data_IF_629963514307
#
_entry.id   IF_629963514307
#
_cell.length_a   1.000
_cell.length_b   1.000
_cell.length_c   1.000
_cell.angle_alpha   90.00
_cell.angle_beta   90.00
_cell.angle_gamma   90.00
#
_symmetry.space_group_name_H-M   'P 1'
#
loop_
_entity.id
_entity.type
_entity.pdbx_description
1 polymer ?
#
# COMPACT_ATOMS: atom_id res chain seq x y z
N UNK A 1 11.59 11.10 18.09
CA UNK A 1 12.96 10.94 17.34
C UNK A 1 13.73 10.13 17.89
N UNK A 2 14.50 9.94 17.60
CA UNK A 2 16.20 9.18 17.98
C UNK A 2 15.83 7.62 17.77
N UNK A 3 15.85 6.65 18.52
CA UNK A 3 15.54 5.28 18.41
C UNK A 3 14.33 4.89 17.37
N UNK A 4 13.11 5.27 17.66
CA UNK A 4 12.16 5.41 16.72
C UNK A 4 12.73 5.66 15.68
N UNK A 5 13.03 6.99 15.07
CA UNK A 5 13.67 7.28 14.08
C UNK A 5 14.93 6.04 13.30
N UNK A 6 15.52 5.86 13.69
CA UNK A 6 16.41 5.00 13.65
C UNK A 6 15.44 4.00 13.15
N UNK A 7 14.99 2.97 14.18
CA UNK A 7 13.92 1.81 13.69
C UNK A 7 13.23 1.73 12.37
N UNK A 8 13.14 3.06 12.13
CA UNK A 8 12.04 3.67 10.78
C UNK A 8 13.13 3.31 9.59
N UNK A 9 13.97 3.86 10.03
CA UNK A 9 15.29 3.86 8.85
C UNK A 9 15.72 2.50 8.22
N UNK A 10 16.16 1.50 9.42
CA UNK A 10 16.31 0.37 9.53
C UNK A 10 15.03 -0.61 8.43
N UNK A 11 14.07 0.01 8.52
CA UNK A 11 12.75 -1.00 8.20
C UNK A 11 12.67 -0.42 7.31
N UNK A 12 12.87 0.63 6.47
CA UNK A 12 13.06 1.75 5.14
C UNK A 12 14.20 0.61 4.40
N UNK A 13 15.03 0.73 4.60
CA UNK A 13 16.20 0.05 4.42
C UNK A 13 16.09 -1.41 3.83
N UNK A 14 15.33 -1.93 4.84
CA UNK A 14 15.20 -4.05 4.70
C UNK A 14 14.06 -3.60 3.73
N UNK A 15 12.83 -3.22 3.29
CA UNK A 15 11.99 -2.70 2.63
C UNK A 15 12.41 -2.34 1.44
N UNK A 16 13.59 -1.43 1.46
CA UNK A 16 13.96 -1.40 -0.21
C UNK A 16 14.95 -2.34 -0.46
N UNK A 17 15.91 -2.79 0.65
CA UNK A 17 16.50 -4.29 -0.02
C UNK A 17 15.98 -5.43 -0.26
N UNK A 18 14.44 -5.55 -0.03
CA UNK A 18 13.39 -6.60 -0.50
C UNK A 18 12.89 -6.28 -1.49
N UNK A 19 12.34 -5.36 -1.90
CA UNK A 19 11.76 -4.96 -3.05
C UNK A 19 12.98 -4.89 -4.18
N UNK A 20 13.68 -4.55 -3.99
CA UNK A 20 14.93 -4.59 -5.30
C UNK A 20 15.58 -6.46 -5.72
N UNK A 21 15.15 -7.35 -4.55
CA UNK A 21 15.01 -8.55 -4.95
C UNK A 21 13.66 -9.08 -5.88
N UNK A 22 12.57 -8.22 -5.68
CA UNK A 22 11.64 -9.03 -5.95
C UNK A 22 10.78 -8.32 -7.54
N UNK A 23 10.81 -8.77 -8.33
CA UNK A 23 10.64 -8.74 -9.62
C UNK A 23 9.24 -8.25 -10.06
N UNK A 24 8.34 -8.53 -9.35
CA UNK A 24 6.81 -8.09 -9.61
C UNK A 24 6.28 -7.49 -8.46
N UNK A 25 6.24 -7.23 -7.27
CA UNK A 25 6.02 -6.66 -6.58
C UNK A 25 4.45 -6.14 -6.33
N UNK A 26 3.82 -6.34 -5.58
CA UNK A 26 1.74 -6.01 -5.58
C UNK A 26 2.17 -4.78 -4.56
N UNK A 27 1.86 -3.74 -4.44
CA UNK A 27 1.46 -3.03 -3.36
C UNK A 27 -0.39 -2.82 -2.25
N UNK A 28 -0.11 -3.05 -1.33
CA UNK A 28 -1.65 -2.90 -1.12
C UNK A 28 -1.88 -1.80 0.02
N UNK A 29 -2.10 -0.66 0.29
CA UNK A 29 -2.09 -0.03 0.75
C UNK A 29 -3.64 -0.17 1.31
N UNK A 30 -3.90 0.45 2.53
CA UNK A 30 -4.93 0.34 3.75
C UNK A 30 -4.86 1.99 4.08
N UNK A 31 -5.94 2.46 3.87
CA UNK A 31 -6.08 3.38 5.01
C UNK A 31 -5.26 4.99 5.19
N UNK A 32 -4.17 4.39 3.95
CA UNK A 32 -3.37 5.74 3.79
C UNK A 32 -3.96 7.39 3.67
N UNK A 33 -3.84 8.59 4.69
CA UNK A 33 -4.01 9.38 4.70
C UNK A 33 -3.72 10.40 3.40
N UNK A 34 -3.90 11.14 3.39
CA UNK A 34 -4.08 12.16 2.17
C UNK A 34 -2.77 13.88 2.76
N UNK A 35 -3.19 13.75 3.98
CA UNK A 35 -2.68 15.16 4.78
C UNK A 35 -1.29 14.76 4.86
N UNK A 36 -0.92 13.73 5.28
CA UNK A 36 0.49 12.86 5.18
C UNK A 36 0.86 12.32 4.17
N UNK A 37 0.90 12.57 3.12
CA UNK A 37 1.09 11.73 1.59
C UNK A 37 2.11 10.80 1.83
N UNK A 38 2.91 10.57 2.48
CA UNK A 38 4.39 10.08 2.51
C UNK A 38 4.01 7.85 1.81
N UNK A 39 2.84 7.65 2.34
CA UNK A 39 2.70 6.18 2.11
C UNK A 39 2.23 6.46 0.67
N UNK A 40 1.62 7.14 0.32
CA UNK A 40 1.03 7.28 -0.91
C UNK A 40 1.19 7.47 -2.04
N UNK A 41 2.51 8.21 -1.63
CA UNK A 41 3.78 8.54 -2.73
C UNK A 41 4.68 7.42 -2.52
N UNK A 42 5.19 6.75 -1.68
CA UNK A 42 5.78 5.42 -1.63
C UNK A 42 4.86 4.05 -2.67
N UNK A 43 3.49 3.95 -2.28
CA UNK A 43 2.63 3.27 -3.74
C UNK A 43 2.76 3.49 -5.21
N UNK A 44 2.42 5.06 -5.03
CA UNK A 44 2.28 5.76 -6.57
C UNK A 44 3.65 5.04 -6.99
N UNK A 45 4.75 5.60 -6.82
CA UNK A 45 5.71 4.76 -7.51
C UNK A 45 5.91 3.37 -7.99
N UNK A 46 4.55 2.57 -7.19
CA UNK A 46 4.78 1.17 -7.93
C UNK A 46 3.59 1.27 -9.06
N UNK A 47 3.76 0.20 -10.25
CA UNK A 47 2.92 0.01 -10.38
C UNK A 47 1.48 -1.07 -10.76
N UNK A 48 1.97 -1.89 -10.10
CA UNK A 48 1.06 -2.68 -9.26
C UNK A 48 0.30 -2.07 -7.64
N UNK A 49 -0.46 -1.19 -7.66
CA UNK A 49 -1.28 -0.93 -6.50
C UNK A 49 -2.82 -1.51 -6.27
N UNK A 50 -3.07 -2.03 -5.37
CA UNK A 50 -4.20 -2.30 -4.63
C UNK A 50 -4.61 -1.16 -3.78
N UNK A 51 -5.49 0.24 -3.54
CA UNK A 51 -5.81 0.94 -2.90
C UNK A 51 -6.71 0.73 -1.72
N UNK A 52 -6.86 0.38 -0.64
CA UNK A 52 -7.89 0.61 -0.24
C UNK A 52 -8.35 1.71 0.97
N UNK A 53 -8.94 2.64 0.35
CA UNK A 53 -9.69 3.87 1.40
C UNK A 53 -10.95 4.24 0.69
N UNK A 54 -11.86 4.27 1.86
CA UNK A 54 -12.91 4.59 1.87
C UNK A 54 -13.03 6.04 1.57
N UNK A 55 -12.35 6.97 1.52
CA UNK A 55 -12.36 8.55 0.91
C UNK A 55 -11.86 8.70 0.45
N UNK A 56 -10.63 8.38 -0.13
CA UNK A 56 -9.51 8.59 -0.96
C UNK A 56 -9.30 7.45 -1.86
N UNK A 57 -10.46 6.95 -2.73
CA UNK A 57 -9.48 5.43 -3.53
C UNK A 57 -8.75 6.15 -4.37
N UNK A 58 -8.79 6.88 -5.42
CA UNK A 58 -7.93 7.48 -6.85
C UNK A 58 -6.27 6.54 -6.53
N UNK A 59 -6.58 6.21 -7.93
CA UNK A 59 -5.51 5.38 -8.32
C UNK A 59 -5.15 5.78 -9.91
N UNK A 60 -3.51 6.09 -9.80
CA UNK A 60 -2.62 6.46 -11.70
C UNK A 60 -2.03 4.97 -11.55
N UNK A 61 -2.35 5.06 -13.33
CA UNK A 61 -1.74 3.71 -13.91
C UNK A 61 -2.80 2.70 -14.35
N UNK A 62 -2.13 1.76 -15.28
CA UNK A 62 -3.66 0.35 -16.03
C UNK A 62 -3.07 -0.49 -14.88
N UNK A 63 -2.38 -0.38 -14.07
CA UNK A 63 -2.25 -2.08 -13.42
C UNK A 63 -2.86 -1.23 -11.80
N UNK A 64 -3.37 0.12 -11.27
CA UNK A 64 -3.72 0.28 -10.06
C UNK A 64 -5.16 -0.19 -9.66
N UNK A 65 -5.57 -0.13 -9.11
CA UNK A 65 -7.49 -0.72 -8.82
C UNK A 65 -7.63 0.30 -7.44
N UNK A 66 -8.38 1.52 -6.97
CA UNK A 66 -8.89 1.62 -6.09
C UNK A 66 -10.25 1.08 -6.23
N UNK A 67 -10.16 0.81 -4.10
CA UNK A 67 -11.71 -0.06 -3.80
C UNK A 67 -11.78 1.09 -2.60
N UNK A 68 -13.02 1.47 -2.45
CA UNK A 68 -13.55 2.82 -1.84
C UNK A 68 -14.25 2.03 -0.69
N UNK A 69 -13.53 1.25 0.08
CA UNK A 69 -14.28 0.50 1.34
C UNK A 69 -13.26 0.63 2.29
N UNK A 70 -13.84 0.27 3.82
CA UNK A 70 -12.52 0.11 4.42
C UNK A 70 -11.92 -1.22 4.94
N UNK A 71 -11.07 -0.98 5.52
CA UNK A 71 -9.84 -2.24 5.21
C UNK A 71 -10.67 -3.50 5.44
N UNK A 72 -11.43 -3.94 6.89
CA UNK A 72 -11.75 -4.95 7.03
C UNK A 72 -12.85 -5.42 5.70
N UNK A 73 -13.79 -4.52 5.35
CA UNK A 73 -14.88 -5.34 4.68
C UNK A 73 -13.77 -4.88 3.24
N UNK A 74 -13.17 -4.51 2.85
CA UNK A 74 -12.33 -4.84 1.42
C UNK A 74 -11.73 -6.63 1.54
N UNK A 75 -11.02 -6.64 2.57
CA UNK A 75 -10.50 -7.97 2.77
C UNK A 75 -11.37 -8.88 2.71
N UNK A 76 -12.48 -9.07 3.89
CA UNK A 76 -13.45 -10.01 3.96
C UNK A 76 -14.41 -9.91 2.31
N UNK A 77 -14.37 -8.95 1.31
CA UNK A 77 -14.82 -8.87 0.23
C UNK A 77 -13.86 -9.58 -0.68
N UNK A 78 -12.64 -9.52 -1.01
CA UNK A 78 -11.51 -10.20 -1.77
C UNK A 78 -11.30 -11.69 -0.93
N UNK A 79 -11.12 -11.44 -0.11
CA UNK A 79 -11.16 -13.46 0.84
C UNK A 79 -12.19 -14.21 0.07
N UNK A 80 -13.58 -13.32 0.18
CA UNK A 80 -14.54 -14.17 -0.22
C UNK A 80 -14.67 -14.75 -1.62
N UNK A 81 -13.92 -13.46 -2.67
CA UNK A 81 -13.56 -13.99 -4.14
C UNK A 81 -12.81 -15.06 -4.25
N UNK A 82 -11.91 -15.00 -3.52
CA UNK A 82 -10.51 -16.02 -3.59
C UNK A 82 -11.08 -16.99 -2.70
N UNK A 83 -11.46 -17.25 -1.82
CA UNK A 83 -11.72 -18.58 -1.26
C UNK A 83 -12.70 -19.16 -1.04
N UNK A 84 -13.84 -18.70 -1.90
CA UNK A 84 -15.43 -18.50 -2.53
C UNK A 84 -15.99 -18.93 -1.15
#
# INVERSE_FOLDING_TARGET
WGWRQIRAKHQAQKLDAWLAKVERPVIIEIGAGVDVPTVRMFSDQHERLIRINPRAPQVFGQRAIGIPLGGLAALEAISTLILG
#
